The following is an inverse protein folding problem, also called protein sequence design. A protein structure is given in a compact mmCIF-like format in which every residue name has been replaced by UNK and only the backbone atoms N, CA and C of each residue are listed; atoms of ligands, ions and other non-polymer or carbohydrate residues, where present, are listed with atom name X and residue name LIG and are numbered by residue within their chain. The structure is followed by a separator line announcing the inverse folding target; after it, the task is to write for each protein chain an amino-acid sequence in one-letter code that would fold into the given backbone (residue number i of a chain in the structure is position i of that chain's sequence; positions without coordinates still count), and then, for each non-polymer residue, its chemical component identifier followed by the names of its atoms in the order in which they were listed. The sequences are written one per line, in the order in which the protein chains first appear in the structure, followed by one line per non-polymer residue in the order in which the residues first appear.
data_IF_340999110873
#
_entry.id   IF_340999110873
#
_cell.length_a   1.000
_cell.length_b   1.000
_cell.length_c   1.000
_cell.angle_alpha   90.00
_cell.angle_beta   90.00
_cell.angle_gamma   90.00
#
_symmetry.space_group_name_H-M   'P 1'
#
loop_
_entity.id
_entity.type
_entity.pdbx_description
1 polymer ?
#
# COMPACT_ATOMS: atom_id res chain seq x y z
N UNK A 1 27.26 8.52 -0.73
CA UNK A 1 26.58 7.23 -1.75
C UNK A 1 25.67 7.16 -0.85
N UNK A 2 24.18 7.01 -1.25
CA UNK A 2 23.05 6.57 -0.11
C UNK A 2 23.28 5.16 0.30
N UNK A 3 22.81 4.78 1.29
CA UNK A 3 23.04 2.76 1.37
C UNK A 3 21.97 2.26 0.16
N UNK A 4 22.34 1.69 -0.37
CA UNK A 4 22.19 0.86 -1.80
C UNK A 4 20.43 0.30 -1.63
N UNK A 5 20.01 0.44 -0.28
CA UNK A 5 18.16 0.25 -0.69
C UNK A 5 17.49 0.92 -0.37
N UNK A 6 17.69 2.56 0.16
CA UNK A 6 16.86 3.54 0.70
C UNK A 6 15.83 3.53 -0.23
N UNK A 7 15.81 3.78 -1.74
CA UNK A 7 15.15 4.14 -3.58
C UNK A 7 13.92 3.74 -3.27
N UNK A 8 14.17 2.51 -2.91
CA UNK A 8 12.39 1.40 -3.39
C UNK A 8 11.65 1.55 -2.47
N UNK A 9 11.28 2.38 -0.82
CA UNK A 9 10.08 2.73 -0.52
C UNK A 9 9.22 3.99 -1.01
N UNK A 10 10.24 4.71 -1.45
CA UNK A 10 9.59 6.23 -2.04
C UNK A 10 8.09 5.20 -3.92
N UNK A 11 8.73 4.49 -4.21
CA UNK A 11 7.94 3.78 -4.69
C UNK A 11 6.19 3.56 -4.70
N UNK A 12 6.22 3.13 -3.63
CA UNK A 12 4.93 2.45 -3.36
C UNK A 12 4.35 4.20 -2.39
N UNK A 13 4.84 4.51 -1.88
CA UNK A 13 4.66 5.34 -0.75
C UNK A 13 4.11 6.85 -2.05
N UNK A 14 5.34 6.62 -2.43
CA UNK A 14 4.70 8.12 -3.70
C UNK A 14 4.34 7.96 -4.43
N UNK A 15 3.42 6.32 -4.92
CA UNK A 15 2.03 6.46 -5.24
C UNK A 15 1.00 6.33 -4.41
N UNK A 16 1.26 6.17 -3.05
CA UNK A 16 0.22 6.41 -1.96
C UNK A 16 -0.01 8.47 -2.14
N UNK A 17 0.97 8.56 -2.15
CA UNK A 17 0.55 10.09 -1.94
C UNK A 17 -0.27 10.87 -2.79
N UNK A 18 0.10 10.28 -4.59
CA UNK A 18 -0.54 10.34 -5.58
C UNK A 18 -2.53 10.29 -5.00
N UNK A 19 -2.52 9.50 -4.75
CA UNK A 19 -3.59 8.86 -4.18
C UNK A 19 -3.92 9.67 -2.66
N UNK A 20 -3.67 10.18 -1.83
CA UNK A 20 -4.22 10.76 -0.69
C UNK A 20 -4.76 12.29 -1.04
N UNK A 21 -3.50 13.02 -1.95
CA UNK A 21 -3.47 14.56 -1.75
C UNK A 21 -3.90 14.36 -3.65
N UNK A 22 -4.28 14.13 -4.18
CA UNK A 22 -4.75 14.24 -5.53
C UNK A 22 -6.11 13.30 -5.93
N UNK A 23 -6.26 12.18 -5.38
CA UNK A 23 -7.36 11.69 -5.95
C UNK A 23 -8.27 11.21 -4.20
N UNK A 24 -8.26 12.16 -3.12
CA UNK A 24 -8.74 11.66 -2.04
C UNK A 24 -9.88 11.23 -1.71
N UNK A 25 -11.29 11.65 -2.57
CA UNK A 25 -12.15 11.07 -2.34
C UNK A 25 -12.35 9.79 -3.01
N UNK A 26 -11.27 9.05 -3.76
CA UNK A 26 -11.32 7.90 -4.39
C UNK A 26 -11.34 6.43 -3.09
N UNK A 27 -12.24 5.23 -2.97
CA UNK A 27 -12.00 4.44 -2.27
C UNK A 27 -10.96 3.84 -2.09
N UNK A 28 -9.99 3.73 -2.40
CA UNK A 28 -8.55 3.27 -2.93
C UNK A 28 -7.60 4.04 -1.99
N UNK A 29 -7.70 5.44 -1.67
CA UNK A 29 -7.30 6.59 -1.34
C UNK A 29 -7.55 6.32 0.32
N UNK A 30 -9.18 5.55 1.04
CA UNK A 30 -9.49 5.72 2.02
C UNK A 30 -8.41 4.61 3.20
N UNK A 31 -8.61 5.16 4.63
CA UNK A 31 -7.55 4.28 5.92
C UNK A 31 -7.52 2.70 5.95
N UNK A 32 -8.68 2.11 5.10
CA UNK A 32 -8.84 0.86 5.13
C UNK A 32 -8.22 0.02 3.54
N UNK A 33 -8.23 0.73 2.44
CA UNK A 33 -7.10 0.56 1.67
C UNK A 33 -5.63 0.62 1.98
N UNK A 34 -5.38 1.73 2.03
CA UNK A 34 -4.01 2.24 2.43
C UNK A 34 -3.24 1.45 3.61
N UNK A 35 -4.35 1.14 4.59
CA UNK A 35 -3.66 0.52 5.71
C UNK A 35 -3.22 -1.04 5.58
N UNK A 36 -4.53 -1.44 5.35
CA UNK A 36 -4.46 -2.88 5.06
C UNK A 36 -3.75 -3.58 3.65
N UNK A 37 -3.90 -2.76 2.40
CA UNK A 37 -3.52 -2.92 1.12
C UNK A 37 -1.62 -3.03 1.46
N UNK A 38 -1.15 -1.80 1.93
CA UNK A 38 0.68 -2.15 2.44
C UNK A 38 0.74 -2.75 3.17
N UNK A 39 0.01 -2.78 4.81
CA UNK A 39 0.56 -3.76 5.43
C UNK A 39 0.07 -5.86 5.11
N UNK A 40 -0.45 -6.09 4.46
CA UNK A 40 -0.96 -6.70 3.66
C UNK A 40 -0.39 -7.26 2.88
N UNK A 41 0.50 -6.67 1.99
CA UNK A 41 1.54 -6.76 0.89
C UNK A 41 2.18 -6.94 1.21
N UNK A 42 2.94 -5.97 2.15
CA UNK A 42 4.66 -6.33 3.02
C UNK A 42 4.38 -7.19 3.78
N UNK A 43 3.56 -7.82 4.43
CA UNK A 43 3.34 -8.96 5.26
C UNK A 43 3.40 -10.42 4.16
N UNK A 44 2.98 -10.07 3.51
CA UNK A 44 3.02 -11.51 2.32
C UNK A 44 4.13 -11.50 1.36
N UNK A 45 4.47 -10.11 1.20
CA UNK A 45 6.16 -9.77 0.77
C UNK A 45 7.15 -10.63 1.54
N UNK A 46 7.06 -10.14 2.53
CA UNK A 46 8.08 -10.81 3.62
C UNK A 46 8.20 -12.14 3.71
N UNK A 47 6.84 -12.89 4.35
CA UNK A 47 6.43 -14.15 4.33
C UNK A 47 7.34 -14.77 2.76
N UNK A 48 6.98 -14.78 1.76
CA UNK A 48 7.73 -14.87 0.48
C UNK A 48 8.88 -14.83 0.33
N UNK A 49 9.76 -13.65 0.48
CA UNK A 49 10.66 -13.79 0.61
C UNK A 49 11.74 -14.74 1.65
N UNK A 50 11.52 -14.90 3.08
CA UNK A 50 11.58 -15.73 4.24
C UNK A 50 11.48 -17.10 3.27
N UNK A 51 10.32 -17.95 3.19
CA UNK A 51 10.26 -18.70 2.89
C UNK A 51 10.49 -19.39 1.34
N UNK A 52 10.85 -18.68 0.32
CA UNK A 52 11.38 -19.22 -1.02
C UNK A 52 12.33 -18.29 -1.22
N UNK A 53 13.34 -17.31 -1.00
CA UNK A 53 14.22 -16.49 -0.84
C UNK A 53 13.80 -15.65 -2.72
N UNK A 54 14.69 -15.23 -3.28
CA UNK A 54 14.78 -13.94 -4.29
C UNK A 54 14.54 -14.80 -5.74
N UNK A 55 13.47 -16.05 -5.48
CA UNK A 55 13.55 -16.68 -6.94
C UNK A 55 12.65 -15.96 -7.91
N UNK A 56 12.46 -16.16 -9.00
CA UNK A 56 11.24 -15.98 -10.02
C UNK A 56 9.87 -16.08 -9.09
N UNK A 57 9.96 -17.40 -8.84
CA UNK A 57 8.81 -18.06 -8.07
C UNK A 57 8.16 -17.50 -6.81
N UNK A 58 8.87 -16.78 -6.15
CA UNK A 58 8.55 -16.01 -4.66
C UNK A 58 8.19 -14.36 -4.84
N UNK A 59 8.54 -14.02 -6.29
CA UNK A 59 8.00 -12.54 -6.72
C UNK A 59 6.72 -12.65 -7.44
N UNK A 60 6.28 -13.74 -8.39
CA UNK A 60 4.82 -14.12 -8.60
C UNK A 60 3.69 -14.44 -7.52
N UNK A 61 4.40 -15.40 -6.83
CA UNK A 61 3.47 -15.37 -5.58
C UNK A 61 3.50 -14.36 -4.66
N UNK A 62 4.37 -13.53 -4.17
CA UNK A 62 4.57 -12.96 -3.15
C UNK A 62 2.77 -11.63 -3.95
N UNK A 63 3.38 -11.55 -5.17
CA UNK A 63 2.31 -10.25 -5.95
C UNK A 63 0.81 -10.92 -6.15
N UNK A 64 0.98 -11.92 -6.70
CA UNK A 64 -0.46 -12.70 -6.53
C UNK A 64 -1.64 -12.98 -5.38
N UNK A 65 -0.46 -13.68 -4.54
CA UNK A 65 -1.36 -13.30 -2.96
C UNK A 65 -1.63 -12.23 -2.35
N UNK A 66 -0.63 -11.07 -2.67
CA UNK A 66 -1.26 -9.84 -2.33
C UNK A 66 -1.73 -8.98 -2.79
N UNK A 67 -2.57 -9.26 -4.39
CA UNK A 67 -3.37 -9.06 -4.58
C UNK A 67 -5.11 -9.42 -4.09
N UNK A 68 -4.64 -11.23 -4.28
CA UNK A 68 -6.12 -12.06 -3.52
C UNK A 68 -6.79 -11.38 -2.45
N UNK A 69 -5.48 -11.34 -1.67
CA UNK A 69 -5.70 -10.53 -0.34
C UNK A 69 -6.35 -9.37 -0.19
N UNK A 70 -5.81 -8.30 -0.89
CA UNK A 70 -6.80 -7.19 -0.93
C UNK A 70 -7.79 -7.44 -1.66
N UNK A 71 -7.83 -8.44 -2.77
CA UNK A 71 -9.43 -8.29 -3.16
C UNK A 71 -10.39 -8.85 -2.22
N UNK A 72 -9.87 -10.00 -1.55
CA UNK A 72 -10.78 -11.00 -0.34
C UNK A 72 -11.06 -9.58 0.86
N UNK A 73 -10.40 -8.96 1.26
CA UNK A 73 -10.35 -8.10 2.17
C UNK A 73 -10.71 -6.85 2.10
N UNK A 74 -11.17 -6.97 0.76
CA UNK A 74 -11.32 -5.01 0.25
C UNK A 74 -10.80 -3.90 0.46
N UNK A 75 -9.78 -4.29 0.25
CA UNK A 75 -8.19 -2.73 0.24
C UNK A 75 -7.27 -3.02 -0.15
N UNK A 76 -8.19 -3.23 -1.63
CA UNK A 76 -7.27 -2.61 -2.92
C UNK A 76 -6.86 -0.97 -2.86
N UNK A 77 -5.40 -0.89 -2.37
CA UNK A 77 -4.54 0.15 -2.90
C UNK A 77 -3.78 0.44 -3.93
N UNK A 78 -3.71 0.35 -5.00
CA UNK A 78 -2.87 0.18 -6.24
C UNK A 78 -1.52 0.08 -5.95
N UNK A 79 -1.36 1.45 -5.21
CA UNK A 79 0.63 1.76 -5.15
C UNK A 79 1.35 0.45 -3.90
N UNK A 80 0.31 -0.24 -2.95
CA UNK A 80 0.65 -1.08 -2.65
C UNK A 80 1.02 -2.13 -2.88
N UNK A 81 0.52 -2.50 -4.00
CA UNK A 81 0.96 -3.42 -5.21
C UNK A 81 2.46 -3.90 -4.84
N UNK A 82 3.26 -2.87 -5.60
CA UNK A 82 4.75 -2.36 -5.21
C UNK A 82 5.51 -2.90 -4.22
N UNK A 83 4.69 -3.08 -2.54
CA UNK A 83 5.52 -3.71 -1.50
C UNK A 83 5.61 -5.33 -1.46
N UNK A 84 4.78 -5.68 -1.94
CA UNK A 84 5.26 -7.30 -1.94
C UNK A 84 7.10 -7.68 -2.69
N UNK A 85 6.58 -6.85 -4.10
CA UNK A 85 8.39 -7.36 -4.90
C UNK A 85 8.98 -6.62 -4.47
N UNK A 86 9.15 -5.45 -3.72
CA UNK A 86 10.04 -4.59 -3.11
C UNK A 86 10.92 -5.85 -1.37
N UNK A 87 9.57 -6.47 -1.06
CA UNK A 87 9.91 -7.01 0.27
C UNK A 87 10.93 -8.29 -0.18
N UNK A 88 10.16 -8.76 -1.36
CA UNK A 88 11.41 -9.85 -1.89
C UNK A 88 12.50 -9.20 -2.51
N UNK A 89 12.67 -8.29 -2.96
CA UNK A 89 13.78 -8.37 -3.61
C UNK A 89 14.76 -7.27 -2.35
N UNK A 90 14.28 -6.58 -1.42
CA UNK A 90 15.71 -6.31 -0.37
C UNK A 90 15.88 -7.55 1.08
N UNK A 91 14.76 -9.10 0.50
CA UNK A 91 15.13 -9.97 1.59
C UNK A 91 14.64 -9.52 3.06
N UNK A 92 13.81 -8.38 3.40
CA UNK A 92 13.24 -7.76 4.21
C UNK A 92 12.80 -8.53 5.63
N UNK A 93 13.10 -8.67 6.63
CA UNK A 93 12.53 -8.66 7.77
C UNK A 93 11.76 -8.18 8.45
N UNK A 94 10.93 -9.15 9.67
CA UNK A 94 9.53 -8.69 10.00
C UNK A 94 9.52 -7.32 10.60
N UNK A 95 10.32 -6.74 10.99
CA UNK A 95 11.09 -5.60 11.34
C UNK A 95 10.15 -4.32 10.40
N UNK A 96 10.10 -4.66 9.10
CA UNK A 96 10.47 -4.17 8.27
C UNK A 96 8.69 -3.58 8.18
N UNK A 97 7.97 -4.07 8.74
CA UNK A 97 6.40 -4.01 8.56
C UNK A 97 5.96 -3.04 9.29
N UNK A 98 6.99 -2.60 10.34
CA UNK A 98 6.71 -1.56 11.41
C UNK A 98 7.71 -0.41 10.41
N UNK A 99 8.73 0.03 11.00
CA UNK A 99 9.77 0.43 9.69
C UNK A 99 10.33 -0.13 8.56
N UNK A 100 10.08 0.73 7.33
CA UNK A 100 9.52 1.96 7.38
C UNK A 100 7.97 1.78 6.76
N UNK A 101 7.37 0.42 6.41
CA UNK A 101 5.91 0.33 6.16
C UNK A 101 4.84 1.47 6.91
N UNK A 102 4.94 0.44 8.33
CA UNK A 102 3.73 1.39 8.73
C UNK A 102 3.95 2.94 9.71
N UNK A 103 4.93 2.79 9.56
CA UNK A 103 5.56 4.74 9.84
C UNK A 103 5.70 5.29 8.84
N UNK A 104 6.08 5.21 7.29
CA UNK A 104 5.24 5.52 5.98
C UNK A 104 4.41 6.12 5.77
N UNK A 105 3.44 4.80 5.82
CA UNK A 105 1.91 5.10 5.77
C UNK A 105 1.26 5.66 6.83
N UNK A 106 1.69 5.83 8.34
CA UNK A 106 1.10 6.84 8.83
C UNK A 106 1.40 8.37 8.69
N UNK A 107 2.63 8.51 8.23
CA UNK A 107 3.12 9.88 8.28
C UNK A 107 2.53 10.45 6.75
N UNK A 108 2.33 9.92 6.04
CA UNK A 108 1.53 9.70 4.39
C UNK A 108 -0.23 10.36 5.04
N UNK A 109 -0.68 9.70 6.05
CA UNK A 109 -2.15 9.59 6.22
C UNK A 109 -2.38 11.39 7.14
N UNK A 110 -0.67 11.32 8.18
CA UNK A 110 -1.10 12.41 8.65
C UNK A 110 -0.70 13.82 8.32
N UNK A 111 -0.28 14.06 7.02
CA UNK A 111 0.39 14.37 5.74
C UNK A 111 -0.74 15.03 5.41
N UNK A 112 -1.90 14.05 4.70
CA UNK A 112 -2.96 14.16 4.16
C UNK A 112 -4.16 14.60 4.90
N UNK A 113 -4.31 13.96 6.30
CA UNK A 113 -5.38 14.91 6.84
C UNK A 113 -4.95 16.35 7.38
N UNK A 114 -3.46 16.82 8.05
CA UNK A 114 -3.38 18.62 7.97
C UNK A 114 -3.34 18.81 6.66
N UNK A 115 -2.93 18.24 5.50
CA UNK A 115 -3.26 19.04 3.84
C UNK A 115 -4.87 19.56 3.75
N UNK A 116 -5.75 18.37 4.31
CA UNK A 116 -7.26 18.54 3.66
C UNK A 116 -7.69 19.58 5.02
N UNK A 117 -6.96 20.37 5.52
CA UNK A 117 -7.34 21.37 6.81
C UNK A 117 -6.71 23.12 6.76
N UNK A 118 -5.68 22.82 6.07
CA UNK A 118 -4.96 23.84 5.53
C UNK A 118 -5.50 24.48 4.67
N UNK A 119 -6.37 23.69 3.80
CA UNK A 119 -6.84 24.95 2.28
C UNK A 119 -8.33 24.66 2.40
N UNK A 120 -8.66 26.06 2.20
CA UNK A 120 -10.61 25.86 2.43
C UNK A 120 -10.50 25.85 0.68
N UNK A 121 -11.86 24.50 0.93
CA UNK A 121 -12.28 24.35 -0.06
C UNK A 121 -12.31 22.63 -0.67
N UNK A 122 -10.77 22.04 0.11
CA UNK A 122 -10.44 20.75 -0.12
C UNK A 122 -11.56 20.10 0.80
N UNK A 123 -11.82 18.65 0.54
CA UNK A 123 -12.44 17.42 1.37
C UNK A 123 -11.36 17.34 2.39
N UNK A 124 -12.30 17.60 3.73
CA UNK A 124 -11.51 16.68 5.04
C UNK A 124 -11.29 15.26 4.83
N UNK A 125 -10.24 14.82 4.98
CA UNK A 125 -9.48 13.62 5.02
C UNK A 125 -9.25 12.55 5.91
N UNK A 126 -9.55 11.75 6.59
CA UNK A 126 -10.35 10.83 5.69
C UNK A 126 -11.82 11.19 5.75
N UNK A 127 -12.41 10.88 4.09
CA UNK A 127 -13.88 10.90 3.36
C UNK A 127 -14.72 9.89 4.18
N UNK A 128 -14.31 8.68 4.17
CA UNK A 128 -14.88 7.67 4.44
C UNK A 128 -14.32 6.47 5.07
N UNK A 129 -13.33 6.36 6.28
CA UNK A 129 -12.43 5.64 6.26
C UNK A 129 -11.92 4.51 6.35
N UNK A 130 -13.40 3.38 6.03
CA UNK A 130 -13.81 1.93 6.13
C UNK A 130 -14.36 1.80 4.71
N UNK A 131 -14.32 2.82 3.92
CA UNK A 131 -14.93 2.83 2.27
C UNK A 131 -13.90 1.06 1.78
N UNK A 132 -14.85 0.44 1.50
CA UNK A 132 -14.66 -0.86 0.96
C UNK A 132 -13.63 -0.61 -0.56
N UNK A 133 -12.40 -1.05 -0.94
CA UNK A 133 -11.73 -0.95 -2.17
C UNK A 133 -11.69 -2.01 -2.63
N UNK A 134 -12.11 -2.90 -3.69
CA UNK A 134 -12.96 -1.77 -4.46
C UNK A 134 -14.35 -1.33 -4.16
N UNK A 135 -15.23 -0.64 -4.69
CA UNK A 135 -16.60 -0.80 -4.34
C UNK A 135 -17.77 -1.85 -4.40
N UNK A 136 -17.34 -2.57 -5.46
CA UNK A 136 -18.01 -3.72 -5.72
C UNK A 136 -17.41 -5.08 -5.94
N UNK A 137 -17.52 -5.85 -6.27
CA UNK A 137 -17.00 -6.81 -7.00
C UNK A 137 -17.03 -7.07 -7.95
N UNK A 138 -17.59 -6.59 -8.88
CA UNK A 138 -17.37 -6.38 -10.62
C UNK A 138 -16.94 -5.10 -11.20
N UNK A 139 -15.91 -4.67 -10.07
CA UNK A 139 -15.55 -3.34 -10.45
C UNK A 139 -14.69 -3.02 -11.73
N UNK A 140 -14.04 -4.39 -11.89
CA UNK A 140 -13.19 -4.31 -13.10
C UNK A 140 -13.92 -4.69 -14.44
N UNK A 141 -14.87 -4.90 -14.93
CA UNK A 141 -15.89 -4.26 -15.62
C UNK A 141 -15.64 -6.42 -15.94
N UNK A 142 -15.14 -7.27 -15.78
CA UNK A 142 -15.18 -8.57 -15.95
C UNK A 142 -16.57 -9.03 -16.39
N UNK A 143 -17.55 -9.38 -17.11
CA UNK A 143 -18.90 -9.57 -17.73
C UNK A 143 -18.19 -11.11 -18.63
#
# INVERSE_FOLDING_TARGET
MGPPHANFVLASLGGSSIFLLGLTRAPAAQLRAILGGHLGGATIGIACAQFLGSSLLAYALAVSLSLAFMLATRTVHPPAGANPVIKVYVQAHWGALLNPVLLGVLYLVCLAVVWSRLYPGLVHYPVSPLEPSPPSLNWGGWQ
#
